data_IF_677197878342
#
_entry.id   IF_677197878342
#
_cell.length_a   1.000
_cell.length_b   1.000
_cell.length_c   1.000
_cell.angle_alpha   90.00
_cell.angle_beta   90.00
_cell.angle_gamma   90.00
#
_symmetry.space_group_name_H-M   'P 1'
#
loop_
_entity.id
_entity.type
_entity.pdbx_description
1 polymer ?
#
# COMPACT_ATOMS: atom_id res chain seq x y z
N UNK A 1 -18.45 -1.69 -16.62
CA UNK A 1 -18.13 -0.58 -15.82
C UNK A 1 -17.00 0.33 -16.05
N UNK A 2 -16.82 1.70 -15.85
CA UNK A 2 -15.65 2.22 -15.55
C UNK A 2 -14.59 2.17 -14.62
N UNK A 3 -13.49 1.23 -14.33
CA UNK A 3 -12.40 1.23 -13.13
C UNK A 3 -11.84 2.07 -12.99
N UNK A 4 -11.65 3.72 -13.88
CA UNK A 4 -10.53 4.32 -13.99
C UNK A 4 -9.86 4.83 -12.69
N UNK A 5 -11.06 4.73 -11.83
CA UNK A 5 -10.35 4.99 -10.20
C UNK A 5 -9.23 4.67 -9.10
N UNK A 6 -9.51 2.98 -9.62
CA UNK A 6 -8.28 2.30 -9.76
C UNK A 6 -7.04 2.02 -10.32
N UNK A 7 -6.96 3.23 -11.04
CA UNK A 7 -5.70 3.94 -11.38
C UNK A 7 -5.49 5.38 -11.55
N UNK A 8 -4.14 5.46 -10.94
CA UNK A 8 -4.11 7.27 -10.74
C UNK A 8 -2.77 7.62 -10.84
N UNK A 9 -2.17 8.33 -11.45
CA UNK A 9 -0.99 8.80 -11.18
C UNK A 9 -1.16 10.91 -10.55
N UNK A 10 -0.92 10.74 -8.98
CA UNK A 10 -1.45 12.48 -8.69
C UNK A 10 -0.37 13.16 -8.87
N UNK A 11 -0.75 14.56 -9.47
CA UNK A 11 -0.16 15.57 -9.55
C UNK A 11 1.37 15.79 -8.19
N UNK A 12 2.54 15.69 -8.60
CA UNK A 12 3.43 16.24 -8.17
C UNK A 12 3.91 14.59 -7.52
N UNK A 13 3.86 13.66 -7.98
CA UNK A 13 4.04 12.19 -7.45
C UNK A 13 4.97 11.72 -8.66
N UNK A 14 5.75 10.98 -8.78
CA UNK A 14 7.01 10.27 -10.09
C UNK A 14 6.50 8.93 -9.58
N UNK A 15 5.35 8.35 -9.49
CA UNK A 15 4.68 7.33 -9.34
C UNK A 15 3.52 6.91 -9.32
N UNK A 16 2.51 5.84 -10.51
CA UNK A 16 1.18 5.60 -9.63
C UNK A 16 0.81 5.10 -9.15
N UNK A 17 -0.47 5.03 -8.56
CA UNK A 17 -1.01 4.49 -7.35
C UNK A 17 -2.14 3.78 -8.06
N UNK A 18 -2.29 2.19 -7.46
CA UNK A 18 -2.92 1.39 -8.44
C UNK A 18 -3.86 0.66 -7.36
N UNK A 19 -5.17 0.35 -8.11
CA UNK A 19 -5.99 -0.47 -6.81
C UNK A 19 -6.57 0.28 -5.63
N UNK A 20 -7.10 -0.51 -4.96
CA UNK A 20 -8.23 0.25 -3.57
C UNK A 20 -7.02 0.66 -3.10
N UNK A 21 -5.83 0.14 -2.45
CA UNK A 21 -4.70 0.36 -1.71
C UNK A 21 -3.81 1.26 -1.73
N UNK A 22 -3.92 1.92 -2.76
CA UNK A 22 -3.47 2.95 -3.77
C UNK A 22 -1.80 2.34 -4.11
N UNK A 23 -1.51 1.02 -4.22
CA UNK A 23 -0.07 0.46 -4.41
C UNK A 23 0.44 1.23 -5.42
N UNK A 24 1.94 1.39 -4.89
CA UNK A 24 3.01 2.43 -5.66
C UNK A 24 3.81 1.44 -6.48
N UNK A 25 3.71 1.77 -7.85
CA UNK A 25 4.58 1.41 -8.82
C UNK A 25 5.46 1.85 -8.90
N UNK A 26 6.90 1.69 -8.58
CA UNK A 26 8.29 2.36 -9.51
C UNK A 26 8.82 1.75 -10.55
N UNK A 27 9.51 2.95 -11.13
CA UNK A 27 10.19 2.22 -12.32
C UNK A 27 11.17 1.80 -12.30
N UNK A 28 12.11 1.17 -13.12
CA UNK A 28 13.21 0.70 -12.61
C UNK A 28 14.44 1.42 -12.19
N UNK A 29 14.86 0.98 -11.15
CA UNK A 29 16.06 1.91 -10.50
C UNK A 29 15.47 3.10 -10.06
N UNK A 30 14.02 3.42 -9.90
CA UNK A 30 13.47 5.00 -9.14
C UNK A 30 13.79 4.60 -7.55
N UNK A 31 14.29 5.40 -6.65
CA UNK A 31 14.52 5.33 -5.77
C UNK A 31 13.11 6.66 -4.92
N UNK A 32 12.48 6.15 -3.79
CA UNK A 32 11.55 7.35 -3.03
C UNK A 32 11.54 6.78 -1.71
N UNK A 33 11.29 8.29 -0.98
CA UNK A 33 10.91 7.91 0.49
C UNK A 33 9.81 7.05 0.72
N UNK A 34 8.73 6.78 -0.13
CA UNK A 34 7.69 5.69 0.20
C UNK A 34 8.07 4.48 -0.32
N UNK A 35 7.57 3.58 0.57
CA UNK A 35 7.92 1.60 0.10
C UNK A 35 6.39 1.48 -1.18
N UNK A 36 7.52 1.14 -1.74
CA UNK A 36 6.55 0.44 -2.95
C UNK A 36 5.99 -0.60 -2.82
N UNK A 37 4.33 -1.20 -3.30
CA UNK A 37 4.12 -1.74 -2.68
C UNK A 37 2.89 -2.61 -3.60
N UNK A 38 3.36 -2.57 -4.62
CA UNK A 38 2.67 -2.96 -6.27
C UNK A 38 2.86 -4.47 -6.52
N UNK A 39 4.44 -4.32 -6.45
CA UNK A 39 4.78 -5.78 -6.42
C UNK A 39 4.82 -6.71 -5.79
N UNK A 40 4.41 -6.10 -4.28
CA UNK A 40 4.17 -7.17 -3.49
C UNK A 40 2.86 -7.83 -3.26
N UNK A 41 2.14 -6.67 -3.63
CA UNK A 41 0.72 -7.67 -4.17
C UNK A 41 0.56 -8.44 -4.98
N UNK A 42 1.08 -8.06 -6.02
CA UNK A 42 1.76 -8.64 -7.58
C UNK A 42 1.47 -10.47 -6.88
N UNK A 43 3.14 -10.77 -6.33
CA UNK A 43 3.52 -11.49 -5.59
C UNK A 43 2.55 -12.42 -4.80
N UNK A 44 1.98 -11.35 -4.02
CA UNK A 44 0.89 -12.20 -2.65
C UNK A 44 -0.48 -13.15 -3.38
N UNK A 45 -1.06 -11.77 -4.42
CA UNK A 45 -1.94 -12.70 -5.88
C UNK A 45 -1.84 -13.54 -6.38
N UNK A 46 -0.06 -13.53 -6.92
CA UNK A 46 0.17 -14.78 -7.21
C UNK A 46 0.40 -16.19 -6.44
N UNK A 47 0.41 -16.13 -5.38
CA UNK A 47 0.41 -17.10 -4.06
C UNK A 47 -0.85 -17.66 -3.90
N UNK A 48 -2.03 -16.51 -4.26
CA UNK A 48 -3.17 -17.23 -4.50
C UNK A 48 -3.72 -18.02 -5.38
N UNK A 49 -3.14 -17.86 -6.61
CA UNK A 49 -3.48 -18.26 -7.96
C UNK A 49 -4.10 -17.12 -8.20
N UNK A 50 -3.94 -16.07 -8.29
CA UNK A 50 -4.93 -15.01 -9.12
C UNK A 50 -4.53 -14.89 -10.45
N UNK A 51 -5.45 -14.58 -11.40
CA UNK A 51 -4.85 -14.53 -12.99
C UNK A 51 -4.22 -13.16 -13.08
N UNK A 52 -3.10 -12.87 -12.38
CA UNK A 52 -2.07 -11.86 -13.16
C UNK A 52 -2.43 -11.86 -14.47
N UNK A 53 -2.28 -10.49 -14.92
CA UNK A 53 -1.83 -10.02 -16.26
C UNK A 53 -0.39 -10.46 -16.42
N UNK A 54 -0.25 -11.44 -17.85
CA UNK A 54 1.30 -11.75 -18.10
C UNK A 54 2.14 -11.02 -18.56
N UNK A 55 1.75 -9.63 -18.85
CA UNK A 55 2.65 -8.99 -18.78
C UNK A 55 3.31 -7.95 -17.53
N UNK A 56 2.24 -8.19 -16.49
CA UNK A 56 2.96 -8.33 -14.97
C UNK A 56 3.84 -8.85 -14.86
N UNK A 57 3.67 -10.00 -15.22
CA UNK A 57 4.16 -11.51 -14.32
C UNK A 57 5.50 -12.28 -14.77
N UNK A 58 5.95 -11.49 -16.00
CA UNK A 58 6.96 -12.12 -16.94
C UNK A 58 8.05 -11.90 -15.80
N UNK A 59 7.98 -10.68 -15.20
CA UNK A 59 9.29 -10.55 -13.85
C UNK A 59 9.21 -11.08 -12.65
N UNK A 60 10.17 -11.44 -11.92
CA UNK A 60 9.89 -11.63 -10.59
C UNK A 60 9.97 -10.45 -9.41
N UNK A 61 10.11 -9.19 -10.26
CA UNK A 61 9.94 -7.84 -9.94
C UNK A 61 9.65 -7.17 -11.12
N UNK A 62 8.15 -6.67 -11.16
CA UNK A 62 7.91 -6.45 -12.23
C UNK A 62 7.97 -4.51 -11.76
N UNK A 63 8.42 -4.01 -12.82
CA UNK A 63 8.89 -2.15 -12.94
C UNK A 63 7.71 -1.84 -13.54
N UNK A 64 7.00 -0.71 -13.48
CA UNK A 64 6.33 0.28 -13.93
C UNK A 64 6.92 0.50 -15.39
N UNK A 65 5.85 -0.04 -16.44
CA UNK A 65 5.97 0.25 -17.71
C UNK A 65 5.97 1.66 -18.35
N UNK A 66 5.22 2.87 -17.32
CA UNK A 66 4.84 4.38 -17.90
C UNK A 66 6.60 4.93 -16.82
N UNK A 67 6.65 5.63 -17.83
CA UNK A 67 8.37 6.34 -17.59
C UNK A 67 8.03 7.86 -17.36
N UNK A 68 6.18 8.35 -17.49
CA UNK A 68 6.26 9.67 -16.80
C UNK A 68 4.46 9.83 -16.29
N UNK A 69 4.05 10.14 -15.81
CA UNK A 69 2.44 10.50 -15.57
C UNK A 69 1.64 11.36 -17.22
N UNK A 70 2.31 11.83 -17.81
CA UNK A 70 1.73 12.17 -19.26
C UNK A 70 2.25 10.99 -19.96
N UNK A 71 3.01 10.09 -20.07
CA UNK A 71 2.90 8.50 -20.50
C UNK A 71 1.91 7.66 -20.14
N UNK A 72 1.66 7.29 -18.72
CA UNK A 72 0.54 6.78 -18.03
C UNK A 72 -1.22 7.39 -18.72
N UNK A 73 -1.14 8.53 -18.86
CA UNK A 73 -2.31 9.25 -19.72
C UNK A 73 -2.05 9.10 -21.05
N UNK A 74 -1.21 9.40 -21.52
CA UNK A 74 -1.26 8.90 -23.22
C UNK A 74 -1.62 7.32 -22.94
N UNK A 75 -1.29 6.60 -22.20
CA UNK A 75 -2.23 4.65 -22.30
C UNK A 75 -2.76 4.54 -21.63
N UNK A 76 -3.81 5.33 -21.11
CA UNK A 76 -4.96 5.36 -19.85
C UNK A 76 -5.93 4.32 -20.26
N UNK A 77 -6.01 4.61 -21.70
CA UNK A 77 -7.46 3.68 -22.37
C UNK A 77 -6.49 2.66 -23.21
N UNK A 78 -5.40 1.94 -23.38
CA UNK A 78 -4.61 1.31 -23.30
C UNK A 78 -5.13 -0.20 -23.13
N UNK A 79 -5.21 -1.38 -24.15
CA UNK A 79 -5.49 -2.54 -23.63
C UNK A 79 -4.93 -2.96 -22.11
N UNK A 80 -4.03 -3.03 -22.16
CA UNK A 80 -2.85 -3.57 -20.89
C UNK A 80 -3.78 -2.71 -19.72
N UNK A 81 -3.97 -1.52 -19.76
CA UNK A 81 -4.70 -1.05 -18.74
C UNK A 81 -6.01 -1.23 -18.35
N UNK A 82 -6.90 -1.07 -19.39
CA UNK A 82 -7.98 -2.23 -19.32
C UNK A 82 -7.72 -3.15 -18.99
N UNK A 83 -7.30 -3.79 -19.19
CA UNK A 83 -6.42 -5.49 -18.28
C UNK A 83 -6.48 -5.07 -16.55
N UNK A 84 -5.26 -4.70 -16.29
CA UNK A 84 -4.90 -3.92 -15.12
C UNK A 84 -6.21 -3.82 -14.26
N UNK A 85 -7.22 -2.75 -14.59
CA UNK A 85 -8.29 -2.12 -14.12
C UNK A 85 -9.57 -3.33 -13.86
N UNK A 86 -9.45 -4.06 -14.90
CA UNK A 86 -10.12 -5.40 -14.32
C UNK A 86 -9.31 -6.65 -13.50
N UNK A 87 -8.08 -7.11 -13.72
CA UNK A 87 -7.42 -7.35 -12.62
C UNK A 87 -7.68 -7.05 -11.17
N UNK A 88 -7.80 -5.78 -10.84
CA UNK A 88 -7.63 -4.98 -9.94
C UNK A 88 -9.26 -5.23 -9.13
N UNK A 89 -10.50 -4.95 -10.23
CA UNK A 89 -11.27 -4.96 -9.75
C UNK A 89 -11.87 -6.54 -8.87
N UNK A 90 -11.57 -7.45 -9.79
CA UNK A 90 -11.94 -8.99 -9.56
C UNK A 90 -11.20 -9.16 -8.28
N UNK A 91 -10.13 -8.80 -8.23
CA UNK A 91 -8.83 -9.01 -7.60
C UNK A 91 -9.46 -8.15 -6.09
N UNK A 92 -10.52 -7.11 -5.34
CA UNK A 92 -11.06 -6.86 -4.36
C UNK A 92 -10.59 -7.34 -3.22
N UNK A 93 -11.16 -8.49 -3.09
CA UNK A 93 -10.83 -9.03 -1.83
C UNK A 93 -9.68 -9.27 -1.65
N UNK A 94 -8.55 -9.79 -2.53
CA UNK A 94 -7.54 -10.29 -2.01
C UNK A 94 -6.64 -9.05 -2.08
N UNK A 95 -7.04 -8.04 -2.29
CA UNK A 95 -6.21 -6.37 -2.12
C UNK A 95 -6.55 -6.37 -0.52
N UNK A 96 -7.70 -6.60 -0.34
CA UNK A 96 -8.20 -6.44 1.02
C UNK A 96 -7.21 -7.33 2.24
N UNK A 97 -6.86 -8.36 2.08
CA UNK A 97 -6.39 -9.11 2.58
C UNK A 97 -4.63 -8.54 2.72
N UNK A 98 -4.55 -8.26 1.51
CA UNK A 98 -3.16 -8.13 1.53
C UNK A 98 -2.79 -6.53 2.74
N UNK A 99 -3.58 -5.55 2.38
CA UNK A 99 -3.77 -4.32 3.42
C UNK A 99 -4.02 -4.94 5.25
N UNK A 100 -4.39 -5.68 5.12
CA UNK A 100 -4.77 -6.40 6.31
C UNK A 100 -3.44 -6.80 6.65
N UNK A 101 -2.80 -7.55 6.03
CA UNK A 101 -1.35 -8.31 6.05
C UNK A 101 -0.26 -7.38 6.05
N UNK A 102 -0.27 -6.62 5.54
CA UNK A 102 0.95 -5.38 5.62
C UNK A 102 0.37 -4.56 6.90
N UNK A 103 -0.97 -3.93 7.49
CA UNK A 103 -1.71 -3.54 8.26
C UNK A 103 -0.71 -3.97 9.78
N UNK A 104 -0.97 -5.66 9.40
CA UNK A 104 -0.38 -6.66 11.10
C UNK A 104 1.14 -6.41 11.11
N UNK A 105 1.79 -7.07 9.98
CA UNK A 105 3.14 -6.48 9.93
C UNK A 105 3.71 -5.55 10.41
N UNK A 106 2.96 -4.43 10.33
CA UNK A 106 3.53 -2.56 10.68
C UNK A 106 3.63 -2.47 11.69
N UNK A 107 1.86 -3.16 12.88
CA UNK A 107 1.93 -2.98 13.96
C UNK A 107 2.94 -4.23 14.87
N UNK A 108 3.52 -5.38 13.99
CA UNK A 108 4.35 -5.66 14.62
C UNK A 108 5.49 -5.07 14.93
N UNK A 109 5.98 -4.62 13.71
CA UNK A 109 7.27 -3.46 13.79
C UNK A 109 7.39 -2.53 15.05
N UNK A 110 6.05 -1.50 14.89
CA UNK A 110 6.03 -0.65 15.97
C UNK A 110 6.05 -1.12 17.04
N UNK A 111 5.07 -2.17 17.68
CA UNK A 111 5.26 -2.51 19.34
C UNK A 111 6.48 -3.01 19.18
N UNK A 112 7.58 -4.38 18.37
CA UNK A 112 8.91 -4.54 18.48
C UNK A 112 9.85 -3.26 18.72
N UNK A 113 9.58 -1.96 17.74
CA UNK A 113 10.16 -0.93 18.44
C UNK A 113 10.55 0.05 20.19
N UNK A 114 9.44 -0.30 20.87
CA UNK A 114 9.44 -0.19 21.86
C UNK A 114 9.99 -1.12 22.68
N UNK A 115 10.58 -0.64 24.14
CA UNK A 115 11.51 -1.23 24.94
C UNK A 115 10.79 -2.43 25.52
N UNK A 116 10.56 -3.77 25.80
CA UNK A 116 10.43 -4.62 25.91
C UNK A 116 9.42 -4.42 27.05
N UNK A 117 9.62 -4.16 28.53
CA UNK A 117 9.01 -3.32 29.53
C UNK A 117 7.71 -2.63 29.19
N UNK A 118 7.49 -1.99 27.71
CA UNK A 118 6.22 -1.09 27.60
C UNK A 118 5.55 -2.00 26.40
N UNK A 119 6.16 -2.60 26.30
CA UNK A 119 5.30 -3.58 24.20
C UNK A 119 3.90 -4.33 25.10
N UNK A 120 3.87 -5.05 26.50
CA UNK A 120 2.70 -5.27 27.09
C UNK A 120 1.48 -4.42 26.83
N UNK A 121 1.97 -3.29 27.18
CA UNK A 121 0.58 -1.95 27.54
C UNK A 121 0.69 -1.29 26.13
N UNK A 122 1.51 -1.61 25.24
CA UNK A 122 0.91 -0.62 23.50
C UNK A 122 0.24 -1.72 22.86
N UNK A 123 0.86 -3.23 23.07
CA UNK A 123 -0.19 -4.59 22.79
C UNK A 123 -1.83 -4.59 22.83
N UNK A 124 -2.00 -3.98 24.47
CA UNK A 124 -3.21 -3.74 24.98
C UNK A 124 -3.87 -2.17 24.48
N UNK A 125 -3.26 -2.08 24.38
CA UNK A 125 -3.81 -0.56 23.72
C UNK A 125 -4.60 -0.73 22.40
N UNK A 126 -4.01 -0.88 21.95
CA UNK A 126 -4.12 -1.64 19.70
C UNK A 126 -5.04 -2.47 20.03
N UNK A 127 -4.88 -3.34 21.37
CA UNK A 127 -5.88 -4.40 20.86
C UNK A 127 -7.48 -4.24 21.21
N UNK A 128 -7.23 -3.33 22.16
CA UNK A 128 -8.60 -2.49 22.55
C UNK A 128 -9.18 -1.41 21.58
N UNK A 129 -8.43 -0.90 20.88
CA UNK A 129 -9.09 0.04 19.30
C UNK A 129 -9.43 -0.98 18.56
N UNK A 130 -8.74 -1.88 18.27
CA UNK A 130 -9.03 -3.24 16.96
C UNK A 130 -10.22 -3.99 17.41
N UNK A 131 -10.77 -4.66 18.55
CA UNK A 131 -11.51 -5.05 19.44
C UNK A 131 -13.18 -4.24 19.71
N UNK A 132 -12.83 -2.96 19.67
CA UNK A 132 -14.12 -2.12 19.99
C UNK A 132 -15.23 -2.93 18.74
N UNK A 133 -15.73 -3.04 18.92
CA UNK A 133 -16.94 -4.01 18.29
C UNK A 133 -17.34 -3.37 16.77
N UNK A 134 -17.18 -1.85 16.72
CA UNK A 134 -17.03 -1.11 15.20
C UNK A 134 -15.77 -1.45 14.75
N UNK A 135 -16.02 -2.52 13.26
CA UNK A 135 -14.98 -1.97 12.34
C UNK A 135 -14.59 -1.08 12.16
N UNK A 136 -14.96 0.41 12.69
CA UNK A 136 -14.31 1.79 12.78
C UNK A 136 -12.47 1.89 13.47
N UNK A 137 -12.51 1.29 14.39
CA UNK A 137 -10.90 1.11 15.29
C UNK A 137 -9.84 1.03 14.29
N UNK A 138 -10.04 -0.55 12.79
CA UNK A 138 -9.46 -1.32 12.51
C UNK A 138 -9.51 0.08 11.26
N UNK A 139 -10.27 0.44 10.73
CA UNK A 139 -9.65 1.22 9.78
C UNK A 139 -9.59 2.73 9.54
N UNK A 140 -9.62 3.62 10.72
CA UNK A 140 -9.00 4.64 11.70
C UNK A 140 -7.40 4.27 11.43
N UNK A 141 -6.99 3.29 12.44
CA UNK A 141 -5.37 2.91 12.28
C UNK A 141 -5.05 2.92 10.91
N UNK A 142 -5.48 2.16 10.03
CA UNK A 142 -5.36 1.85 8.62
C UNK A 142 -4.61 3.13 7.87
N UNK A 143 -6.34 4.09 7.94
CA UNK A 143 -5.96 5.35 7.42
C UNK A 143 -4.78 6.15 7.98
N UNK A 144 -4.96 6.00 9.37
CA UNK A 144 -3.94 6.69 9.87
C UNK A 144 -2.65 6.57 9.48
N UNK A 145 -2.01 5.38 9.50
CA UNK A 145 -1.04 4.59 9.06
C UNK A 145 -0.73 5.00 7.92
N UNK A 146 -1.85 4.96 6.67
CA UNK A 146 -1.53 5.28 5.21
C UNK A 146 -1.29 6.96 5.02
N UNK A 147 -1.81 8.12 5.75
CA UNK A 147 -2.26 9.19 5.68
C UNK A 147 -0.72 9.34 6.77
N UNK A 148 -0.53 9.40 7.69
CA UNK A 148 0.51 9.78 8.80
C UNK A 148 2.00 8.71 8.93
N UNK A 149 1.67 7.89 8.42
CA UNK A 149 3.21 6.96 8.68
C UNK A 149 2.92 5.71 9.93
N UNK A 150 4.15 5.01 9.66
CA UNK A 150 4.30 4.17 10.72
C UNK A 150 5.11 5.39 12.13
N UNK A 151 5.70 6.06 11.32
CA UNK A 151 6.79 6.65 12.52
C UNK A 151 8.28 5.91 13.08
N UNK A 152 8.52 4.53 12.11
CA UNK A 152 9.64 4.15 12.18
C UNK A 152 10.81 4.79 11.09
N UNK A 153 10.59 5.72 9.97
CA UNK A 153 11.48 6.03 9.53
C UNK A 153 11.70 7.25 10.07
N UNK A 154 12.75 8.02 9.78
CA UNK A 154 13.42 9.59 9.88
C UNK A 154 12.87 10.82 8.92
N UNK A 155 12.48 9.47 7.70
CA UNK A 155 11.82 10.01 6.53
C UNK A 155 10.32 10.71 6.66
N UNK A 156 9.71 9.93 7.49
CA UNK A 156 8.51 10.57 7.93
C UNK A 156 8.17 11.43 8.66
N UNK A 157 9.09 12.35 8.97
CA UNK A 157 9.17 13.54 9.81
C UNK A 157 8.92 14.63 9.06
N UNK A 158 7.96 15.44 9.71
CA UNK A 158 7.46 16.62 8.90
C UNK A 158 8.19 17.68 9.56
N UNK A 159 9.11 18.50 9.13
CA UNK A 159 9.93 19.63 9.76
C UNK A 159 10.23 19.55 11.04
N UNK A 160 11.10 18.39 11.24
CA UNK A 160 11.30 17.87 12.63
C UNK A 160 10.71 17.18 13.54
N UNK A 161 8.99 16.98 13.19
CA UNK A 161 8.46 16.36 14.04
C UNK A 161 7.62 14.74 13.76
N UNK A 162 7.67 13.75 14.02
CA UNK A 162 7.14 12.40 13.76
C UNK A 162 5.61 12.67 14.23
N UNK A 163 4.67 12.57 13.09
CA UNK A 163 3.19 12.11 13.31
C UNK A 163 3.02 11.11 13.10
N UNK A 164 3.65 9.67 12.97
CA UNK A 164 3.50 8.19 12.66
C UNK A 164 2.89 7.99 13.64
N UNK A 165 2.39 6.61 13.54
CA UNK A 165 1.40 5.91 14.55
C UNK A 165 2.33 5.70 15.78
N UNK A 166 3.62 5.30 15.66
CA UNK A 166 4.65 5.28 16.96
C UNK A 166 4.70 6.62 17.62
N UNK A 167 4.41 7.76 17.12
CA UNK A 167 4.72 8.99 18.03
C UNK A 167 3.54 9.50 18.79
N UNK A 168 2.52 8.64 18.11
CA UNK A 168 0.69 8.79 19.69
C UNK A 168 0.25 8.22 20.32
#
# INVERSE_FOLDING_TARGET
ANYECLTSWNSGEDFPSLGIGHFIWFQAGQESAFEETFPQLIQFMNNKNAPVPSWINEESDPNSPWTSRDDFYANFQSGDMQELRSFLEQGKALQVEFIILKFNQTLNRIVHDFPESTRPRIEDILRTIISNQDTLGLYALIDYVHFKGTGLSDKERYRGHGWGLRQV
#
